data_IF_874930764622
#
_entry.id   IF_874930764622
#
_cell.length_a   1.000
_cell.length_b   1.000
_cell.length_c   1.000
_cell.angle_alpha   90.00
_cell.angle_beta   90.00
_cell.angle_gamma   90.00
#
_symmetry.space_group_name_H-M   'P 1'
#
loop_
_entity.id
_entity.type
_entity.pdbx_description
1 polymer ?
#
# COMPACT_ATOMS: atom_id res chain seq x y z
N UNK A 1 5.25 -10.43 -18.93
CA UNK A 1 6.58 -10.18 -18.09
C UNK A 1 6.41 -8.80 -18.54
N UNK A 2 6.22 -7.45 -17.59
CA UNK A 2 6.54 -6.47 -18.28
C UNK A 2 8.12 -6.10 -17.64
N UNK A 3 8.88 -5.28 -18.29
CA UNK A 3 10.32 -4.44 -17.79
C UNK A 3 10.31 -3.68 -17.36
N UNK A 4 10.53 -3.04 -16.00
CA UNK A 4 10.68 -1.55 -15.61
C UNK A 4 11.58 -1.78 -15.66
N UNK A 5 12.02 -0.11 -16.04
CA UNK A 5 13.36 0.60 -15.99
C UNK A 5 14.00 0.73 -14.85
N UNK A 6 15.21 0.34 -14.80
CA UNK A 6 15.70 0.74 -13.22
C UNK A 6 15.17 2.28 -12.96
N UNK A 7 15.52 2.04 -11.33
CA UNK A 7 14.65 3.18 -11.02
C UNK A 7 13.60 4.07 -11.39
N UNK A 8 12.28 3.02 -11.58
CA UNK A 8 11.10 4.23 -12.14
C UNK A 8 10.37 3.63 -11.51
N UNK A 9 9.92 4.21 -10.16
CA UNK A 9 8.66 4.16 -9.07
C UNK A 9 7.88 4.24 -9.71
N UNK A 10 7.29 5.23 -10.54
CA UNK A 10 6.65 6.26 -11.18
C UNK A 10 5.14 5.18 -11.98
N UNK A 11 6.58 4.18 -12.18
CA UNK A 11 6.02 3.06 -13.46
C UNK A 11 5.51 1.84 -12.48
N UNK A 12 5.62 1.97 -11.42
CA UNK A 12 4.83 0.48 -11.01
C UNK A 12 4.19 1.05 -9.37
N UNK A 13 2.61 0.84 -9.75
CA UNK A 13 1.52 0.91 -9.17
C UNK A 13 1.47 0.34 -7.44
N UNK A 14 2.38 -0.42 -7.41
CA UNK A 14 2.59 -0.80 -5.93
C UNK A 14 2.99 -0.03 -5.04
N UNK A 15 3.99 1.23 -5.29
CA UNK A 15 4.55 2.22 -4.75
C UNK A 15 3.56 3.29 -4.29
N UNK A 16 2.29 3.28 -4.90
CA UNK A 16 1.34 4.06 -4.77
C UNK A 16 0.40 3.35 -3.50
N UNK A 17 0.16 2.28 -3.84
CA UNK A 17 -0.66 1.63 -2.87
C UNK A 17 0.20 1.10 -1.19
N UNK A 18 1.61 1.03 -1.17
CA UNK A 18 2.79 1.15 -0.35
C UNK A 18 2.63 2.74 0.39
N UNK A 19 2.70 3.88 0.06
CA UNK A 19 2.37 5.11 0.28
C UNK A 19 0.92 5.00 0.68
N UNK A 20 -0.12 4.98 0.76
CA UNK A 20 -1.42 5.11 1.24
C UNK A 20 -1.17 3.94 2.70
N UNK A 21 -0.88 3.03 2.51
CA UNK A 21 -0.59 2.07 3.52
C UNK A 21 0.36 2.66 4.94
N UNK A 22 1.49 3.62 4.38
CA UNK A 22 2.51 4.06 5.30
C UNK A 22 1.78 5.14 5.75
N UNK A 23 1.05 5.93 5.16
CA UNK A 23 0.30 7.08 5.72
C UNK A 23 -0.51 6.63 6.61
N UNK A 24 -1.80 5.47 5.89
CA UNK A 24 -2.59 5.40 7.33
C UNK A 24 -1.60 4.48 8.65
N UNK A 25 -1.26 4.13 8.45
CA UNK A 25 0.11 3.55 9.67
C UNK A 25 0.35 4.92 10.42
N UNK A 26 1.14 5.86 9.57
CA UNK A 26 1.34 6.71 10.37
C UNK A 26 0.43 7.34 11.27
N UNK A 27 -0.71 7.58 10.36
CA UNK A 27 -1.89 8.49 11.17
C UNK A 27 -2.83 7.78 12.17
N UNK A 28 -2.51 5.99 12.46
CA UNK A 28 -2.77 5.44 13.62
C UNK A 28 -1.80 4.88 14.41
N UNK A 29 -0.45 5.78 14.01
CA UNK A 29 0.74 4.91 14.91
C UNK A 29 0.67 4.69 16.35
N UNK A 30 -0.27 5.21 17.41
CA UNK A 30 -0.45 5.25 18.56
C UNK A 30 -1.04 3.97 18.63
N UNK A 31 -1.88 3.46 18.25
CA UNK A 31 -2.74 1.89 18.39
C UNK A 31 -1.80 0.91 17.19
N UNK A 32 -1.40 1.11 16.47
CA UNK A 32 -0.65 0.17 15.84
C UNK A 32 0.81 -0.41 16.84
N UNK A 33 1.40 0.68 17.36
CA UNK A 33 2.72 0.03 18.54
C UNK A 33 2.64 0.28 19.33
N UNK A 34 0.98 -0.12 20.02
CA UNK A 34 0.86 -0.70 20.83
C UNK A 34 0.30 -2.69 21.39
N UNK A 35 0.17 -2.58 19.70
CA UNK A 35 -0.08 -4.29 19.35
C UNK A 35 1.15 -5.19 19.88
N UNK A 36 0.77 -6.54 20.29
CA UNK A 36 1.78 -6.87 20.85
C UNK A 36 2.03 -8.63 20.23
N UNK A 37 2.49 -9.52 20.48
CA UNK A 37 2.60 -10.70 19.54
C UNK A 37 1.90 -10.92 18.20
N UNK A 38 1.70 -11.95 18.35
CA UNK A 38 0.57 -12.26 16.88
C UNK A 38 -0.43 -11.30 16.16
N UNK A 39 -0.57 -10.14 17.03
CA UNK A 39 -1.88 -9.09 17.04
C UNK A 39 -0.82 -8.49 15.77
N UNK A 40 0.28 -8.39 14.86
CA UNK A 40 0.45 -6.92 14.34
C UNK A 40 0.08 -7.65 12.85
N UNK A 41 -0.25 -9.42 12.70
CA UNK A 41 -0.58 -9.93 11.54
C UNK A 41 -2.09 -9.72 11.21
N UNK A 42 -3.09 -9.56 11.87
CA UNK A 42 -4.22 -9.17 11.95
C UNK A 42 -4.34 -7.57 11.94
N UNK A 43 -3.40 -6.48 12.50
CA UNK A 43 -3.67 -5.53 12.11
C UNK A 43 -2.93 -4.91 10.52
N UNK A 44 -2.08 -5.87 10.45
CA UNK A 44 -1.64 -5.52 8.90
C UNK A 44 -2.72 -6.31 7.84
N UNK A 45 -3.68 -7.24 8.32
CA UNK A 45 -4.72 -7.21 7.32
C UNK A 45 -5.90 -6.59 7.53
N UNK A 46 -6.34 -5.76 8.62
CA UNK A 46 -7.05 -4.73 8.60
C UNK A 46 -6.47 -3.31 7.69
N UNK A 47 -5.24 -3.48 7.85
CA UNK A 47 -4.63 -2.02 6.93
C UNK A 47 -4.26 -2.41 5.04
N UNK A 48 -4.58 -3.77 5.02
CA UNK A 48 -4.91 -3.89 3.76
C UNK A 48 -5.98 -3.83 3.11
N UNK A 49 -7.02 -3.56 3.73
CA UNK A 49 -8.65 -3.74 3.39
C UNK A 49 -8.83 -1.87 3.18
N UNK A 50 -7.68 -1.31 3.30
CA UNK A 50 -7.70 0.48 3.05
C UNK A 50 -7.79 0.49 1.50
N UNK A 51 -7.16 -0.41 1.06
CA UNK A 51 -6.76 -0.51 -0.76
C UNK A 51 -8.44 -1.01 -1.46
N UNK A 52 -9.20 0.00 -1.94
CA UNK A 52 -10.19 -0.47 -2.80
C UNK A 52 -10.26 -0.78 -3.96
N UNK A 53 -10.94 -1.03 -4.50
CA UNK A 53 -10.80 -1.62 -6.20
C UNK A 53 -10.79 -0.45 -7.08
N UNK A 54 -11.03 0.84 -6.86
CA UNK A 54 -11.02 2.07 -7.40
C UNK A 54 -9.51 2.96 -6.88
N UNK A 55 -8.91 2.10 -5.83
CA UNK A 55 -7.75 2.64 -5.43
C UNK A 55 -6.83 1.85 -6.37
N UNK A 56 -7.28 0.32 -7.00
CA UNK A 56 -6.30 -0.65 -7.56
C UNK A 56 -6.10 0.05 -9.01
N UNK A 57 -7.46 0.63 -9.40
CA UNK A 57 -7.79 0.58 -10.55
C UNK A 57 -6.86 1.82 -11.08
N UNK A 58 -7.26 2.88 -10.31
CA UNK A 58 -6.53 4.54 -10.38
C UNK A 58 -4.90 4.32 -10.06
N UNK A 59 -4.05 3.05 -9.57
CA UNK A 59 -2.71 3.09 -9.16
C UNK A 59 -2.22 2.40 -10.74
N UNK A 60 -2.66 1.30 -11.22
CA UNK A 60 -2.52 0.85 -12.14
C UNK A 60 -2.44 1.83 -13.82
N UNK A 61 -3.84 2.94 -13.36
CA UNK A 61 -3.74 4.25 -14.77
C UNK A 61 -2.95 5.09 -14.55
N UNK A 62 -2.19 5.70 -13.19
CA UNK A 62 -1.28 6.53 -12.93
C UNK A 62 0.16 5.93 -13.70
N UNK A 63 0.16 4.81 -13.28
CA UNK A 63 1.44 3.93 -13.85
C UNK A 63 1.69 3.67 -15.11
N UNK A 64 0.38 3.83 -16.00
CA UNK A 64 0.63 4.28 -17.18
C UNK A 64 0.06 2.59 -17.99
N UNK A 65 -0.28 1.67 -17.20
CA UNK A 65 -1.36 0.72 -17.48
C UNK A 65 -3.07 0.78 -17.77
N UNK A 66 -3.59 0.40 -18.77
CA UNK A 66 -4.79 0.56 -19.25
C UNK A 66 -5.43 -0.71 -20.13
#
# INVERSE_FOLDING_TARGET
IEYLPPYSPDLNPIEEAFSKIKHWLCWYNEYYRTTTDDGIIFDMLEVLDIITEEDAVGYFIHAGYF
#
